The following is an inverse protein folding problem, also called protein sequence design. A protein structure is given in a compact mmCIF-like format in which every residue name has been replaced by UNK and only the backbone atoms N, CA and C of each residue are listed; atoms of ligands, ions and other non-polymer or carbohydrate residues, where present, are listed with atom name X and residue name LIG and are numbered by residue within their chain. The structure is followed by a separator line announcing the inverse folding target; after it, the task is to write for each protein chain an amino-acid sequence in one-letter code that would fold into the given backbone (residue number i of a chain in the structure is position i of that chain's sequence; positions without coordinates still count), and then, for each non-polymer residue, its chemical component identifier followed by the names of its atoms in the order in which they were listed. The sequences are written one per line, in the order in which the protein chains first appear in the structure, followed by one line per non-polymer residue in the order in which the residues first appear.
data_IF_088110117083
#
_entry.id   IF_088110117083
#
_cell.length_a   1.000
_cell.length_b   1.000
_cell.length_c   1.000
_cell.angle_alpha   90.00
_cell.angle_beta   90.00
_cell.angle_gamma   90.00
#
_symmetry.space_group_name_H-M   'P 1'
#
loop_
_entity.id
_entity.type
_entity.pdbx_description
1 polymer ?
#
# COMPACT_ATOMS: atom_id res chain seq x y z
N UNK A 1 -4.84 34.71 29.52
CA UNK A 1 -5.33 33.23 29.83
C UNK A 1 -4.89 32.20 28.68
N UNK A 2 -3.37 31.94 28.98
CA UNK A 2 -2.28 30.80 27.98
C UNK A 2 -2.88 29.60 28.04
N UNK A 3 -3.94 28.61 27.26
CA UNK A 3 -4.29 27.57 26.81
C UNK A 3 -3.00 27.33 26.38
N UNK A 4 -2.25 26.13 27.62
CA UNK A 4 -1.10 25.49 27.16
C UNK A 4 -1.60 23.98 26.33
N UNK A 5 -1.37 24.06 25.09
CA UNK A 5 -1.64 23.19 24.30
C UNK A 5 -0.40 21.82 24.40
N UNK A 6 -1.12 20.85 25.48
CA UNK A 6 -0.55 19.80 25.81
C UNK A 6 -0.72 18.36 24.80
N UNK A 7 0.14 18.87 23.50
CA UNK A 7 0.14 17.98 22.12
C UNK A 7 0.68 16.63 23.35
N UNK A 8 -0.68 15.97 23.37
CA UNK A 8 -0.48 14.49 24.08
C UNK A 8 0.08 13.89 22.43
N UNK A 9 1.71 13.60 22.38
CA UNK A 9 2.41 12.79 21.37
C UNK A 9 1.79 11.46 21.41
N UNK A 10 0.36 11.14 20.65
CA UNK A 10 0.67 9.48 20.91
C UNK A 10 1.43 8.39 20.39
N UNK A 11 1.69 7.96 21.50
CA UNK A 11 3.04 6.81 22.06
C UNK A 11 2.83 5.82 20.99
N UNK A 12 3.30 6.10 19.47
CA UNK A 12 3.30 4.72 18.63
C UNK A 12 3.35 3.88 19.22
N UNK A 13 2.74 2.67 18.98
CA UNK A 13 2.97 0.99 19.09
C UNK A 13 3.61 0.92 18.19
N UNK A 14 4.18 1.16 17.16
CA UNK A 14 5.56 0.52 16.26
C UNK A 14 6.32 1.64 15.82
N UNK A 15 7.81 1.47 15.44
CA UNK A 15 8.59 2.69 15.15
C UNK A 15 8.70 2.53 13.76
N UNK A 16 8.47 0.96 13.26
CA UNK A 16 8.43 1.05 11.73
C UNK A 16 7.56 0.40 11.41
N UNK A 17 6.91 0.21 10.02
CA UNK A 17 5.86 -0.53 9.41
C UNK A 17 6.08 -0.68 8.06
N UNK A 18 6.04 -1.78 8.10
CA UNK A 18 6.42 -2.22 6.33
C UNK A 18 5.33 -2.95 5.37
N UNK A 19 4.17 -2.12 4.88
CA UNK A 19 3.65 -2.70 4.05
C UNK A 19 3.79 -3.54 2.67
N UNK A 20 3.89 -4.50 2.82
CA UNK A 20 4.11 -5.19 1.25
C UNK A 20 2.60 -5.76 0.98
N UNK A 21 2.41 -5.22 -0.76
CA UNK A 21 1.35 -5.89 -1.15
C UNK A 21 2.14 -6.72 -2.52
N UNK A 22 1.22 -8.13 -2.70
CA UNK A 22 0.86 -8.35 -3.92
C UNK A 22 0.24 -8.40 -4.92
N UNK A 23 -0.56 -7.85 -5.72
CA UNK A 23 -1.24 -7.27 -6.79
C UNK A 23 -1.60 -9.16 -7.49
N UNK A 24 -3.26 -9.06 -7.18
CA UNK A 24 -3.54 -10.24 -7.80
C UNK A 24 -3.93 -11.73 -6.75
N UNK A 25 -3.04 -11.23 -5.22
CA UNK A 25 -2.72 -12.40 -4.42
C UNK A 25 -3.93 -13.28 -4.32
N UNK A 26 -4.61 -14.47 -4.91
CA UNK A 26 -5.23 -15.19 -3.77
C UNK A 26 -5.22 -15.93 -3.17
N UNK A 27 -6.09 -16.34 -1.68
CA UNK A 27 -5.65 -16.47 -0.54
C UNK A 27 -5.66 -18.67 -0.88
N UNK A 28 -6.03 -19.27 -2.26
CA UNK A 28 -5.87 -20.29 -2.50
C UNK A 28 -4.09 -21.21 -2.74
N UNK A 29 -3.56 -20.06 -3.34
CA UNK A 29 -2.33 -20.35 -3.28
C UNK A 29 -1.45 -20.59 -2.08
N UNK A 30 -1.99 -20.14 -1.40
CA UNK A 30 -0.99 -19.89 0.29
C UNK A 30 -0.85 -21.33 0.81
N UNK A 31 -1.64 -22.39 0.27
CA UNK A 31 -1.29 -23.87 0.81
C UNK A 31 -0.63 -24.21 -0.26
N UNK A 32 -1.02 -24.02 -1.39
CA UNK A 32 -0.31 -24.68 -2.82
C UNK A 32 1.53 -24.50 -2.85
N UNK A 33 1.57 -22.97 -3.12
CA UNK A 33 3.36 -22.49 -3.47
C UNK A 33 3.85 -22.86 -2.24
N UNK A 34 5.40 -23.05 -2.76
CA UNK A 34 6.78 -23.04 -2.06
C UNK A 34 7.02 -21.56 -1.28
N UNK A 35 6.17 -21.28 -0.34
CA UNK A 35 6.29 -19.84 0.13
C UNK A 35 6.54 -20.13 2.09
N UNK A 36 8.10 -20.00 2.10
CA UNK A 36 8.32 -20.38 3.60
C UNK A 36 8.55 -19.35 4.09
N UNK A 37 8.90 -18.22 3.59
CA UNK A 37 8.85 -16.71 4.85
C UNK A 37 7.48 -16.41 4.80
N UNK A 38 6.44 -16.42 3.89
CA UNK A 38 5.37 -16.50 4.59
C UNK A 38 4.37 -17.36 5.12
N UNK A 39 5.07 -18.44 5.21
CA UNK A 39 4.37 -19.42 6.13
C UNK A 39 5.07 -19.32 7.26
N UNK A 40 6.19 -19.03 7.62
CA UNK A 40 6.97 -18.27 8.98
C UNK A 40 5.84 -17.19 9.85
N UNK A 41 6.22 -16.06 8.72
CA UNK A 41 5.13 -14.94 9.05
C UNK A 41 3.79 -15.32 9.54
N UNK A 42 3.20 -16.10 9.11
CA UNK A 42 1.69 -16.90 9.27
C UNK A 42 1.92 -16.92 10.84
N UNK A 43 2.92 -17.96 10.78
CA UNK A 43 3.15 -18.76 12.66
C UNK A 43 3.31 -18.16 13.80
N UNK A 44 4.34 -16.80 13.11
CA UNK A 44 4.98 -15.84 14.05
C UNK A 44 4.02 -14.76 14.55
N UNK A 45 2.99 -14.58 13.40
CA UNK A 45 1.88 -13.53 13.38
C UNK A 45 0.59 -13.87 13.31
N UNK A 46 -0.38 -12.66 13.13
CA UNK A 46 -1.65 -12.67 12.65
C UNK A 46 -2.03 -12.65 11.09
N UNK A 47 -3.16 -13.79 11.09
CA UNK A 47 -3.27 -13.64 9.59
C UNK A 47 -4.93 -14.34 9.16
N UNK A 48 -5.38 -14.06 7.83
CA UNK A 48 -6.41 -14.30 7.36
C UNK A 48 -6.73 -14.84 6.39
N UNK A 49 -7.65 -15.40 5.65
CA UNK A 49 -7.28 -16.16 4.30
C UNK A 49 -8.58 -15.81 3.70
N UNK A 50 -9.33 -15.00 4.58
CA UNK A 50 -10.92 -14.80 4.23
C UNK A 50 -10.87 -13.71 4.27
N UNK A 51 -10.23 -12.50 3.50
CA UNK A 51 -10.19 -11.30 3.47
C UNK A 51 -10.83 -10.97 1.81
N UNK A 52 -12.11 -10.03 1.54
CA UNK A 52 -12.50 -9.96 0.12
C UNK A 52 -11.86 -8.34 -0.30
N UNK A 53 -11.74 -8.41 -1.61
CA UNK A 53 -12.15 -7.08 -2.36
C UNK A 53 -12.91 -6.96 -2.02
N UNK A 54 -12.86 -4.96 -2.07
CA UNK A 54 -13.92 -4.20 -2.32
C UNK A 54 -14.53 -4.44 -4.37
N UNK A 55 -16.01 -3.69 -3.93
CA UNK A 55 -16.12 -3.93 -5.89
C UNK A 55 -16.01 -2.46 -5.73
N UNK A 56 -15.99 -2.25 -7.28
CA UNK A 56 -15.50 -2.88 -8.12
C UNK A 56 -14.33 -3.69 -8.33
N UNK A 57 -14.32 -5.13 -8.27
CA UNK A 57 -12.90 -5.82 -7.88
C UNK A 57 -12.09 -5.35 -9.03
N UNK A 58 -10.97 -4.29 -8.79
CA UNK A 58 -10.20 -3.57 -9.45
C UNK A 58 -8.88 -3.49 -8.91
N UNK A 59 -7.79 -3.06 -9.28
CA UNK A 59 -6.50 -2.92 -8.44
C UNK A 59 -6.45 -1.64 -8.08
N UNK A 60 -6.97 -0.26 -9.04
CA UNK A 60 -7.01 1.28 -8.55
C UNK A 60 -7.86 1.26 -6.93
N UNK A 61 -9.13 0.67 -7.13
CA UNK A 61 -10.35 0.90 -6.22
C UNK A 61 -9.74 0.21 -5.01
N UNK A 62 -9.14 -1.02 -4.99
CA UNK A 62 -8.85 -1.84 -3.70
C UNK A 62 -7.41 -1.16 -2.95
N UNK A 63 -6.49 -0.74 -4.18
CA UNK A 63 -5.24 -0.34 -3.97
C UNK A 63 -5.77 1.11 -2.92
N UNK A 64 -6.80 1.98 -3.48
CA UNK A 64 -7.50 3.31 -2.56
C UNK A 64 -7.80 3.24 -1.69
N UNK A 65 -8.89 2.08 -1.07
CA UNK A 65 -9.45 1.75 -0.24
C UNK A 65 -8.36 0.79 1.01
N UNK A 66 -7.65 0.51 0.69
CA UNK A 66 -6.45 0.32 1.16
C UNK A 66 -5.47 1.59 1.96
N UNK A 67 -5.23 2.33 1.35
CA UNK A 67 -4.66 3.40 1.52
C UNK A 67 -5.80 4.54 2.31
N UNK A 68 -6.82 4.71 2.24
CA UNK A 68 -7.97 5.41 2.62
C UNK A 68 -8.50 4.61 4.07
N UNK A 69 -8.93 3.33 3.95
CA UNK A 69 -9.56 2.91 4.97
C UNK A 69 -11.23 3.40 4.89
N UNK A 70 -11.33 3.19 3.70
CA UNK A 70 -12.92 3.28 3.02
C UNK A 70 -13.42 2.99 1.67
N UNK A 71 -14.65 2.53 1.48
CA UNK A 71 -15.11 2.19 0.55
C UNK A 71 -15.15 3.05 -0.99
N UNK A 72 -15.13 2.34 -1.90
CA UNK A 72 -15.09 3.52 -3.31
C UNK A 72 -16.60 4.13 -3.08
N UNK A 73 -17.60 4.47 -2.37
CA UNK A 73 -18.89 5.56 -2.40
C UNK A 73 -18.21 6.53 -1.59
N UNK A 74 -17.29 6.28 -0.87
CA UNK A 74 -16.32 7.52 0.03
C UNK A 74 -15.39 7.96 -0.96
N UNK A 75 -14.07 7.48 -1.15
CA UNK A 75 -13.15 8.11 -2.05
C UNK A 75 -13.36 8.27 -3.51
N UNK A 76 -14.48 7.50 -4.08
CA UNK A 76 -14.84 7.92 -5.31
C UNK A 76 -13.75 6.99 -6.40
N UNK A 77 -12.70 6.60 -6.16
CA UNK A 77 -11.90 5.74 -7.14
C UNK A 77 -12.79 4.56 -7.67
N UNK A 78 -13.09 4.49 -8.73
CA UNK A 78 -14.72 3.07 -9.13
C UNK A 78 -13.62 2.52 -10.64
N UNK A 79 -12.48 2.85 -10.72
CA UNK A 79 -12.13 2.16 -12.24
C UNK A 79 -11.03 1.68 -12.00
N UNK A 80 -9.85 0.81 -12.94
CA UNK A 80 -9.29 -0.23 -13.06
C UNK A 80 -8.00 1.19 -13.30
N UNK A 81 -7.70 1.61 -13.66
CA UNK A 81 -6.62 3.00 -14.25
C UNK A 81 -7.29 4.22 -13.60
N UNK A 82 -7.98 4.28 -12.21
CA UNK A 82 -8.31 5.61 -12.31
C UNK A 82 -6.99 6.63 -11.81
N UNK A 83 -7.08 7.83 -12.25
CA UNK A 83 -5.69 8.67 -11.63
C UNK A 83 -6.69 9.89 -10.80
N UNK A 84 -7.41 9.77 -11.28
CA UNK A 84 -8.66 10.95 -9.90
C UNK A 84 -9.72 10.34 -9.77
N UNK A 85 -10.07 10.19 -8.94
CA UNK A 85 -11.94 10.23 -8.51
C UNK A 85 -13.13 10.10 -9.67
N UNK A 86 -13.41 9.17 -9.94
CA UNK A 86 -14.52 9.09 -10.80
C UNK A 86 -15.77 9.40 -10.07
N UNK A 87 -16.20 9.88 -9.18
CA UNK A 87 -17.13 10.49 -8.19
C UNK A 87 -16.27 11.36 -7.46
N UNK A 88 -17.58 11.84 -6.84
CA UNK A 88 -17.04 12.89 -5.66
C UNK A 88 -16.24 12.18 -4.59
N UNK A 89 -15.35 12.60 -4.13
CA UNK A 89 -14.86 12.17 -2.47
C UNK A 89 -15.64 13.02 -1.41
N UNK A 90 -16.02 12.13 -0.77
CA UNK A 90 -17.06 12.59 0.63
C UNK A 90 -16.21 13.23 1.28
N UNK A 91 -14.94 13.26 1.60
CA UNK A 91 -13.98 14.44 2.76
C UNK A 91 -12.85 14.47 1.42
N UNK A 92 -12.55 15.88 1.89
CA UNK A 92 -10.90 15.80 1.33
C UNK A 92 -9.94 17.00 2.00
N UNK A 93 -8.74 16.42 2.36
CA UNK A 93 -7.76 16.56 2.93
C UNK A 93 -7.61 18.19 3.28
N UNK A 94 -6.26 18.87 2.98
CA UNK A 94 -5.89 20.25 2.44
C UNK A 94 -5.35 19.74 1.17
N UNK A 95 -4.51 18.95 0.79
CA UNK A 95 -4.01 18.75 -0.21
C UNK A 95 -4.94 17.75 -1.02
N UNK A 96 -6.47 18.10 -1.33
CA UNK A 96 -7.24 18.14 -2.24
C UNK A 96 -8.03 16.77 -2.57
N UNK A 97 -7.13 15.89 -1.83
CA UNK A 97 -7.62 14.61 -1.75
C UNK A 97 -8.26 13.55 -0.62
N UNK A 98 -8.74 12.56 -0.88
CA UNK A 98 -9.18 12.09 -0.02
C UNK A 98 -8.32 11.41 0.94
N UNK A 99 -8.48 11.63 2.26
CA UNK A 99 -7.18 11.19 3.51
C UNK A 99 -6.29 9.91 3.50
N UNK A 100 -5.35 9.90 3.08
CA UNK A 100 -4.88 8.91 3.23
C UNK A 100 -3.89 8.22 4.64
N UNK A 101 -3.46 6.83 4.90
CA UNK A 101 -2.55 6.53 5.82
C UNK A 101 -1.27 7.81 5.49
N UNK A 102 -0.51 8.23 4.93
CA UNK A 102 0.25 8.49 4.34
C UNK A 102 0.38 9.82 5.13
N UNK A 103 -0.87 10.66 4.32
CA UNK A 103 -0.96 12.21 5.08
C UNK A 103 -1.57 12.36 6.27
N UNK A 104 -1.85 11.30 6.74
CA UNK A 104 -2.47 11.02 8.13
C UNK A 104 -0.88 11.03 8.88
N UNK A 105 -0.44 9.84 8.67
CA UNK A 105 0.93 9.89 9.49
C UNK A 105 2.04 10.92 9.15
N UNK A 106 1.90 11.72 7.96
CA UNK A 106 2.81 13.13 7.53
C UNK A 106 2.19 14.20 8.50
N UNK A 107 0.49 14.44 8.80
CA UNK A 107 0.10 15.56 9.30
C UNK A 107 0.45 15.11 11.17
N UNK A 108 0.71 13.33 11.40
CA UNK A 108 0.94 13.97 12.66
C UNK A 108 2.48 13.77 13.20
N UNK A 109 3.08 13.35 12.38
CA UNK A 109 4.37 13.57 12.46
C UNK A 109 5.27 14.08 11.18
N UNK A 110 5.68 15.42 11.11
CA UNK A 110 5.97 16.49 9.98
C UNK A 110 7.40 15.48 9.96
N UNK A 111 8.48 14.97 10.63
CA UNK A 111 9.50 14.46 10.15
C UNK A 111 9.22 12.66 10.00
N UNK A 112 8.44 12.45 10.10
CA UNK A 112 8.21 10.75 9.56
C UNK A 112 9.07 10.38 8.02
N UNK A 113 9.86 9.68 8.14
CA UNK A 113 10.44 8.77 7.01
C UNK A 113 9.52 8.22 6.54
N UNK A 114 8.56 8.33 5.14
CA UNK A 114 7.67 7.57 4.31
C UNK A 114 8.32 7.17 3.26
N UNK A 115 8.03 6.17 2.34
CA UNK A 115 8.66 5.92 1.36
C UNK A 115 7.23 4.83 0.19
N UNK A 116 7.16 5.24 -0.97
CA UNK A 116 6.25 3.99 -1.58
C UNK A 116 7.36 3.85 -2.82
N UNK A 117 7.66 2.41 -3.44
CA UNK A 117 8.66 1.43 -4.08
C UNK A 117 7.17 0.58 -4.54
N UNK A 118 7.06 1.27 -6.09
CA UNK A 118 5.81 0.09 -6.26
C UNK A 118 6.25 0.16 -8.42
N UNK A 119 6.03 -1.42 -8.67
CA UNK A 119 6.30 -1.53 -10.28
C UNK A 119 5.12 -1.46 -11.14
N UNK A 120 3.82 -0.88 -10.78
CA UNK A 120 2.66 -0.60 -11.50
C UNK A 120 2.34 0.82 -11.06
N UNK A 121 2.55 2.16 -12.11
CA UNK A 121 2.57 3.47 -11.83
C UNK A 121 1.86 3.64 -11.25
N UNK A 122 0.28 3.07 -11.03
CA UNK A 122 -1.73 3.44 -10.36
C UNK A 122 -1.47 3.37 -9.51
N UNK A 123 -0.29 3.00 -8.65
CA UNK A 123 -0.28 3.01 -7.20
C UNK A 123 -0.06 4.81 -6.92
N UNK A 124 0.48 5.02 -7.60
CA UNK A 124 0.76 6.78 -7.06
C UNK A 124 -0.28 7.76 -7.43
N UNK A 125 -1.49 7.17 -8.40
CA UNK A 125 -2.30 8.02 -8.31
C UNK A 125 -3.40 7.85 -7.06
N UNK A 126 -3.24 6.93 -6.12
CA UNK A 126 -4.38 6.22 -5.17
C UNK A 126 -3.57 6.60 -3.93
N UNK A 127 -1.85 6.90 -4.31
CA UNK A 127 -1.30 7.35 -3.06
C UNK A 127 -1.10 8.49 -2.96
N UNK A 128 -0.41 9.17 -1.61
CA UNK A 128 -0.69 10.32 -1.50
C UNK A 128 0.59 10.75 -1.47
N UNK A 129 1.24 10.98 -2.39
CA UNK A 129 2.67 11.31 -3.30
C UNK A 129 3.39 12.64 -2.27
N UNK A 130 2.95 13.59 -2.02
CA UNK A 130 3.11 14.87 -1.23
C UNK A 130 3.79 14.10 0.13
N UNK A 131 2.76 13.04 0.73
CA UNK A 131 3.40 12.62 1.97
C UNK A 131 4.75 11.92 1.93
N UNK A 132 4.95 12.40 1.07
CA UNK A 132 6.47 10.89 0.95
C UNK A 132 7.51 11.40 0.82
N UNK A 133 8.57 10.77 1.61
CA UNK A 133 10.27 11.01 1.26
C UNK A 133 10.66 10.40 0.50
N UNK A 134 10.20 9.27 -0.03
CA UNK A 134 10.73 8.63 -0.89
C UNK A 134 9.55 7.92 -2.17
N UNK A 135 9.51 7.89 -3.59
CA UNK A 135 8.60 7.60 -4.53
C UNK A 135 9.75 7.17 -4.92
N UNK A 136 8.99 5.43 -5.83
CA UNK A 136 10.00 5.25 -6.64
C UNK A 136 9.04 3.76 -7.19
N UNK A 137 8.76 4.49 -8.38
CA UNK A 137 8.22 3.45 -9.93
C UNK A 137 9.27 2.90 -10.08
N UNK A 138 9.23 1.78 -10.43
CA UNK A 138 10.56 0.40 -10.65
C UNK A 138 9.98 0.15 -12.40
N UNK A 139 10.84 0.09 -12.72
CA UNK A 139 11.08 -0.11 -14.38
C UNK A 139 12.18 -1.08 -15.00
N UNK A 140 12.76 -1.41 -13.75
CA UNK A 140 13.66 -1.96 -14.31
C UNK A 140 13.06 -3.37 -14.53
N UNK A 141 13.81 -4.31 -15.50
CA UNK A 141 13.40 -5.81 -15.93
C UNK A 141 14.70 -6.71 -15.19
N UNK A 142 14.47 -7.99 -14.27
CA UNK A 142 13.04 -8.08 -13.89
C UNK A 142 12.31 -7.36 -12.50
N UNK A 143 11.45 -7.26 -12.76
CA UNK A 143 11.08 -5.75 -11.51
C UNK A 143 10.75 -6.44 -10.27
N UNK A 144 10.28 -7.57 -9.88
CA UNK A 144 10.37 -8.08 -8.68
C UNK A 144 11.49 -8.58 -8.03
N UNK A 145 13.02 -8.25 -8.28
CA UNK A 145 14.20 -8.53 -7.58
C UNK A 145 14.91 -6.95 -7.54
N UNK A 146 13.93 -6.08 -8.97
CA UNK A 146 14.86 -4.75 -9.02
C UNK A 146 13.93 -3.99 -7.16
N UNK A 147 12.60 -4.36 -7.31
CA UNK A 147 11.56 -3.81 -6.19
C UNK A 147 12.22 -4.42 -4.81
N UNK A 148 12.94 -5.66 -5.08
CA UNK A 148 13.08 -6.05 -3.58
C UNK A 148 14.61 -5.26 -3.30
N UNK A 149 15.26 -4.88 -4.40
CA UNK A 149 17.07 -4.77 -4.08
C UNK A 149 16.47 -2.80 -3.76
N UNK A 150 15.33 -1.91 -4.32
CA UNK A 150 15.36 -0.66 -3.59
C UNK A 150 14.74 -0.65 -1.99
N UNK A 151 13.25 -1.54 -2.41
CA UNK A 151 13.04 -1.64 -0.81
C UNK A 151 13.92 -2.20 0.23
N UNK A 152 14.40 -2.60 0.15
CA UNK A 152 15.77 -3.38 1.23
C UNK A 152 17.16 -1.87 1.69
N UNK A 153 17.26 -1.55 0.10
CA UNK A 153 18.37 -0.11 0.16
C UNK A 153 17.74 0.71 1.02
N UNK A 154 16.51 1.00 1.05
CA UNK A 154 15.77 2.32 1.27
C UNK A 154 15.66 1.91 2.61
N UNK A 155 15.20 0.72 2.86
CA UNK A 155 14.71 0.32 4.69
C UNK A 155 16.17 0.13 5.43
N UNK A 156 17.08 0.23 4.89
CA UNK A 156 18.68 -0.14 5.56
C UNK A 156 19.25 1.61 5.60
N UNK A 157 19.15 2.10 4.99
CA UNK A 157 19.37 3.77 5.01
C UNK A 157 18.84 4.52 5.86
N UNK A 158 17.41 4.62 5.19
CA UNK A 158 16.38 6.02 5.74
C UNK A 158 15.80 5.29 7.03
N UNK A 159 15.79 3.76 7.40
CA UNK A 159 15.02 3.38 8.65
C UNK A 159 13.24 3.66 8.29
N UNK A 160 12.66 3.87 7.29
CA UNK A 160 11.03 4.84 7.46
C UNK A 160 10.19 4.12 8.57
N UNK A 161 9.78 5.03 8.55
CA UNK A 161 8.46 4.80 9.47
C UNK A 161 7.46 4.25 9.02
N UNK A 162 7.17 4.28 7.61
CA UNK A 162 6.25 4.13 7.09
C UNK A 162 7.17 3.42 5.89
N UNK A 163 6.82 2.53 4.91
CA UNK A 163 7.36 1.91 3.51
C UNK A 163 5.69 0.97 3.00
N UNK A 164 5.72 1.31 2.45
CA UNK A 164 4.72 0.59 1.11
C UNK A 164 5.45 0.31 0.23
N UNK A 165 5.59 -1.05 -0.18
CA UNK A 165 6.70 -1.86 -0.97
C UNK A 165 4.64 -2.74 -1.85
N UNK A 166 4.93 -2.57 -3.33
CA UNK A 166 3.81 -3.12 -3.98
C UNK A 166 4.58 -3.91 -5.46
N UNK A 167 4.25 -4.94 -5.51
CA UNK A 167 4.88 -6.09 -6.29
C UNK A 167 3.43 -6.09 -7.18
N UNK A 168 3.61 -6.31 -8.45
CA UNK A 168 2.87 -6.73 -9.61
C UNK A 168 2.62 -7.72 -10.15
N UNK A 169 3.31 -8.68 -9.41
CA UNK A 169 2.99 -10.21 -9.45
C UNK A 169 2.49 -10.84 -7.88
N UNK A 170 1.03 -11.23 -7.79
CA UNK A 170 1.38 -12.56 -8.89
C UNK A 170 -0.26 -12.20 -10.13
N UNK A 171 -0.17 -11.03 -10.32
CA UNK A 171 -1.63 -10.16 -11.20
C UNK A 171 -1.63 -10.36 -12.09
N UNK A 172 -0.07 -9.74 -12.53
CA UNK A 172 0.47 -10.36 -14.29
C UNK A 172 0.71 -11.43 -14.83
N UNK A 173 1.35 -12.11 -14.02
CA UNK A 173 1.25 -13.79 -14.51
C UNK A 173 -0.16 -14.20 -14.60
N UNK A 174 -1.00 -14.07 -13.62
CA UNK A 174 -2.48 -14.20 -13.44
C UNK A 174 -3.63 -13.96 -14.84
N UNK A 175 -3.05 -12.29 -15.58
CA UNK A 175 -3.69 -11.93 -16.42
C UNK A 175 -2.92 -12.77 -17.98
N UNK A 176 -2.27 -13.30 -18.25
CA UNK A 176 -1.77 -14.25 -19.19
C UNK A 176 -1.87 -16.08 -19.06
N UNK A 177 -1.52 -16.48 -17.63
CA UNK A 177 -1.68 -18.12 -17.31
C UNK A 177 -3.08 -18.40 -16.79
N UNK A 178 -4.00 -17.58 -16.33
CA UNK A 178 -5.05 -17.76 -15.55
C UNK A 178 -4.52 -17.79 -13.85
N UNK A 179 -5.33 -17.95 -13.20
CA UNK A 179 -5.52 -18.19 -11.49
C UNK A 179 -5.43 -19.40 -11.24
N UNK A 180 -5.21 -19.84 -10.24
CA UNK A 180 -4.95 -21.27 -9.70
C UNK A 180 -4.16 -22.03 -10.54
N UNK A 181 -3.25 -21.65 -11.34
CA UNK A 181 -2.32 -22.72 -12.64
C UNK A 181 -1.19 -23.09 -11.63
N UNK A 182 -0.03 -24.03 -12.26
CA UNK A 182 1.10 -24.28 -11.86
C UNK A 182 1.96 -22.78 -11.83
N UNK A 183 2.02 -22.05 -12.74
CA UNK A 183 2.49 -20.67 -12.93
C UNK A 183 2.61 -19.85 -12.05
#
# INVERSE_FOLDING_TARGET
MLFADASMAAKWKAKHVVLIGLDGWGAYSVEKADMPNVKKLMAEGSYTLKKRSVLPSSSAVNWASMYMGAGPELHGYTEWGSQTPELPSRVLDEDGIFPTVFGLLRRSDPKAEIGCICEWDGIRYVCDTLALNYDKHVTETPQSPATTKYAVEYIKQSRPNLVNIVFDEPDHTGHSAGHDTPE
#
